data_IF_461754194900
#
_entry.id   IF_461754194900
#
_cell.length_a   1.000
_cell.length_b   1.000
_cell.length_c   1.000
_cell.angle_alpha   90.00
_cell.angle_beta   90.00
_cell.angle_gamma   90.00
#
_symmetry.space_group_name_H-M   'P 1'
#
loop_
_entity.id
_entity.type
_entity.pdbx_description
1 polymer ?
#
# COMPACT_ATOMS: atom_id res chain seq x y z
N UNK A 1 -25.31 -35.49 18.78
CA UNK A 1 -23.91 -34.75 18.04
C UNK A 1 -24.98 -33.50 16.96
N UNK A 2 -24.66 -32.18 17.15
CA UNK A 2 -25.48 -31.11 16.54
C UNK A 2 -24.23 -30.91 15.65
N UNK A 3 -24.64 -29.94 14.32
CA UNK A 3 -23.93 -29.47 12.72
C UNK A 3 -22.63 -29.55 13.75
N UNK A 4 -22.44 -27.87 14.16
CA UNK A 4 -21.46 -27.62 14.20
C UNK A 4 -20.26 -28.63 15.12
N UNK A 5 -20.88 -29.32 16.02
CA UNK A 5 -19.66 -30.75 16.93
C UNK A 5 -18.99 -31.55 15.93
N UNK A 6 -20.08 -31.72 14.99
CA UNK A 6 -20.12 -32.67 13.75
C UNK A 6 -19.21 -31.69 12.81
N UNK A 7 -18.75 -30.72 12.29
CA UNK A 7 -17.74 -30.27 11.80
C UNK A 7 -16.52 -30.05 12.45
N UNK A 8 -16.34 -29.71 13.39
CA UNK A 8 -15.25 -29.48 14.57
C UNK A 8 -14.74 -30.92 14.16
N UNK A 9 -15.53 -32.08 14.47
CA UNK A 9 -14.75 -33.55 15.10
C UNK A 9 -14.39 -34.20 13.33
N UNK A 10 -15.17 -33.67 12.75
CA UNK A 10 -15.20 -34.19 10.95
C UNK A 10 -13.63 -33.76 10.07
N UNK A 11 -13.68 -32.42 10.63
CA UNK A 11 -12.64 -31.81 10.12
C UNK A 11 -11.30 -31.97 10.55
N UNK A 12 -11.29 -32.79 11.92
CA UNK A 12 -9.94 -32.56 12.82
C UNK A 12 -9.37 -33.90 11.51
N UNK A 13 -10.21 -35.15 12.05
CA UNK A 13 -10.17 -36.13 11.20
C UNK A 13 -9.72 -36.33 10.21
N UNK A 14 -10.17 -35.61 9.19
CA UNK A 14 -10.16 -35.64 8.16
C UNK A 14 -8.83 -35.10 7.65
N UNK A 15 -8.43 -34.13 8.04
CA UNK A 15 -7.16 -33.36 8.15
C UNK A 15 -5.95 -34.03 8.46
N UNK A 16 -6.09 -34.56 10.35
CA UNK A 16 -5.58 -35.82 10.57
C UNK A 16 -4.61 -37.05 9.46
N UNK A 17 -5.74 -37.70 9.38
CA UNK A 17 -5.71 -38.98 8.46
C UNK A 17 -4.84 -38.54 6.94
N UNK A 18 -5.46 -37.31 6.54
CA UNK A 18 -5.01 -36.73 4.81
C UNK A 18 -3.47 -36.30 5.22
N UNK A 19 -3.06 -35.95 6.17
CA UNK A 19 -1.69 -35.19 6.54
C UNK A 19 -1.02 -36.62 6.74
N UNK A 20 -1.28 -37.36 7.23
CA UNK A 20 -0.75 -38.57 7.60
C UNK A 20 0.24 -39.46 6.06
N UNK A 21 -1.08 -39.31 5.44
CA UNK A 21 -1.45 -40.36 4.27
C UNK A 21 -0.23 -38.92 3.46
N UNK A 22 -0.57 -38.14 2.96
CA UNK A 22 -0.10 -36.89 2.00
C UNK A 22 1.45 -36.16 2.30
N UNK A 23 1.33 -36.09 3.51
CA UNK A 23 2.62 -35.23 4.00
C UNK A 23 2.79 -33.55 3.90
N UNK A 24 1.88 -33.10 3.31
CA UNK A 24 1.48 -31.72 2.58
C UNK A 24 0.10 -31.20 3.48
N UNK A 25 0.19 -30.24 4.69
CA UNK A 25 -0.71 -29.39 4.95
C UNK A 25 -1.81 -28.46 4.14
N UNK A 26 -1.21 -27.49 3.55
CA UNK A 26 -1.73 -27.46 2.35
C UNK A 26 -3.19 -28.05 1.30
N UNK A 27 -2.47 -29.38 0.93
CA UNK A 27 -3.67 -30.16 0.60
C UNK A 27 -4.75 -30.78 1.33
N UNK A 28 -4.03 -31.14 2.54
CA UNK A 28 -4.49 -31.83 3.61
C UNK A 28 -5.97 -30.97 4.19
N UNK A 29 -5.71 -29.64 4.62
CA UNK A 29 -6.39 -28.94 4.92
C UNK A 29 -7.13 -28.39 3.76
N UNK A 30 -7.09 -28.50 2.73
CA UNK A 30 -8.20 -28.10 1.27
C UNK A 30 -8.67 -29.31 1.66
N UNK A 31 -8.34 -30.45 1.73
CA UNK A 31 -9.57 -31.64 1.38
C UNK A 31 -10.62 -31.46 3.05
N UNK A 32 -10.03 -31.66 3.61
CA UNK A 32 -10.78 -31.40 5.28
C UNK A 32 -11.68 -30.39 4.89
N UNK A 33 -11.24 -29.25 4.93
CA UNK A 33 -12.26 -27.88 4.54
C UNK A 33 -13.66 -28.57 3.34
N UNK A 34 -13.12 -29.00 1.99
CA UNK A 34 -14.07 -29.10 1.50
C UNK A 34 -14.64 -30.53 1.83
N UNK A 35 -14.21 -31.24 1.90
CA UNK A 35 -15.30 -32.80 2.81
C UNK A 35 -15.71 -32.80 3.49
N UNK A 36 -15.86 -32.19 4.85
CA UNK A 36 -16.70 -31.40 5.75
C UNK A 36 -17.75 -30.94 5.58
N UNK A 37 -17.28 -29.98 4.82
CA UNK A 37 -18.79 -29.37 4.13
C UNK A 37 -19.86 -30.13 3.36
N UNK A 38 -19.58 -30.93 2.73
CA UNK A 38 -19.77 -32.04 1.69
C UNK A 38 -20.73 -32.94 2.84
N UNK A 39 -20.30 -33.63 3.61
CA UNK A 39 -20.14 -34.79 4.47
C UNK A 39 -21.46 -33.90 5.47
N UNK A 40 -21.43 -32.53 6.10
CA UNK A 40 -22.05 -32.16 6.66
C UNK A 40 -23.59 -31.07 6.02
N UNK A 41 -23.38 -31.13 5.39
CA UNK A 41 -24.63 -30.67 3.73
C UNK A 41 -25.44 -31.99 3.85
N UNK A 42 -25.22 -33.29 4.37
CA UNK A 42 -25.34 -34.41 3.55
C UNK A 42 -26.08 -34.74 5.07
N UNK A 43 -25.64 -34.44 6.29
CA UNK A 43 -25.85 -35.36 7.26
C UNK A 43 -26.46 -34.09 7.85
N UNK A 44 -26.96 -32.99 7.25
CA UNK A 44 -27.69 -31.54 7.92
C UNK A 44 -28.13 -31.32 7.16
N UNK A 45 -29.64 -31.44 6.15
CA UNK A 45 -30.00 -30.97 4.99
C UNK A 45 -30.71 -29.44 5.27
N UNK A 46 -31.32 -29.52 6.48
CA UNK A 46 -32.60 -28.48 7.46
C UNK A 46 -31.18 -27.36 8.14
N UNK A 47 -30.11 -27.14 7.85
CA UNK A 47 -29.13 -26.69 8.10
C UNK A 47 -28.72 -25.31 7.30
N UNK A 48 -28.24 -24.30 6.95
CA UNK A 48 -28.38 -23.37 5.93
C UNK A 48 -26.83 -23.55 6.03
N UNK A 49 -26.32 -23.78 4.80
CA UNK A 49 -25.09 -24.02 4.20
C UNK A 49 -23.98 -22.91 4.50
N UNK A 50 -24.03 -21.89 5.08
CA UNK A 50 -23.38 -20.91 5.14
C UNK A 50 -23.14 -20.67 6.85
N UNK A 51 -24.00 -21.59 7.94
CA UNK A 51 -23.67 -21.78 9.47
C UNK A 51 -22.93 -23.08 9.33
N UNK A 52 -23.04 -24.18 8.52
CA UNK A 52 -22.14 -25.12 8.01
C UNK A 52 -20.76 -24.63 8.17
N UNK A 53 -20.45 -23.62 6.77
CA UNK A 53 -19.11 -23.26 6.24
C UNK A 53 -18.93 -22.43 7.50
N UNK A 54 -19.45 -22.10 8.22
CA UNK A 54 -18.99 -21.02 9.43
C UNK A 54 -18.35 -21.91 10.71
N UNK A 55 -19.49 -23.27 10.55
CA UNK A 55 -18.53 -24.21 11.57
C UNK A 55 -17.12 -24.84 11.74
N UNK A 56 -16.92 -24.76 9.71
CA UNK A 56 -15.72 -25.41 9.19
C UNK A 56 -14.61 -24.36 9.50
N UNK A 57 -15.25 -23.05 9.05
CA UNK A 57 -14.07 -21.64 9.37
C UNK A 57 -13.93 -22.00 10.91
N UNK A 58 -14.77 -22.57 11.99
CA UNK A 58 -14.13 -22.60 13.47
C UNK A 58 -13.14 -23.41 13.84
N UNK A 59 -13.38 -24.27 12.73
CA UNK A 59 -12.26 -25.92 12.97
C UNK A 59 -11.18 -25.44 12.77
N UNK A 60 -10.92 -24.97 11.59
CA UNK A 60 -9.86 -24.73 10.61
C UNK A 60 -9.16 -23.47 11.79
N UNK A 61 -9.78 -22.44 12.10
CA UNK A 61 -9.26 -21.43 13.01
C UNK A 61 -8.88 -21.93 13.86
N UNK A 62 -9.47 -22.83 15.08
CA UNK A 62 -8.66 -23.71 16.23
C UNK A 62 -7.85 -24.55 15.81
N UNK A 63 -7.63 -25.38 14.89
CA UNK A 63 -6.31 -26.23 14.92
C UNK A 63 -5.54 -25.04 13.94
N UNK A 64 -5.12 -23.92 13.51
CA UNK A 64 -4.35 -23.30 13.19
C UNK A 64 -4.04 -22.15 14.29
N UNK A 65 -4.77 -21.91 15.17
CA UNK A 65 -4.59 -20.44 16.26
C UNK A 65 -4.50 -21.66 17.26
N UNK A 66 -5.07 -22.21 17.42
CA UNK A 66 -5.17 -23.09 19.24
C UNK A 66 -6.29 -21.97 19.99
N UNK A 67 -7.38 -21.62 19.04
CA UNK A 67 -8.06 -20.75 19.77
C UNK A 67 -9.18 -21.13 19.31
N UNK A 68 -10.18 -22.10 20.18
CA UNK A 68 -11.87 -22.44 19.74
C UNK A 68 -12.62 -21.63 20.41
N UNK A 69 -12.82 -20.13 20.79
CA UNK A 69 -13.48 -19.41 21.39
C UNK A 69 -13.89 -18.49 19.93
N UNK A 70 -14.95 -19.04 19.33
CA UNK A 70 -15.08 -17.85 17.99
C UNK A 70 -15.65 -16.15 18.86
N UNK A 71 -16.04 -15.81 19.73
CA UNK A 71 -16.00 -14.68 20.20
C UNK A 71 -14.75 -14.03 20.51
N UNK A 72 -13.32 -14.76 20.66
CA UNK A 72 -12.11 -14.07 20.17
C UNK A 72 -11.47 -14.11 19.03
N UNK A 73 -12.35 -14.71 18.08
CA UNK A 73 -11.63 -15.24 16.73
C UNK A 73 -12.56 -14.14 16.27
N UNK A 74 -13.71 -13.62 16.32
CA UNK A 74 -14.38 -12.68 15.59
C UNK A 74 -13.80 -11.16 16.31
N UNK A 75 -13.50 -11.01 17.49
CA UNK A 75 -12.44 -9.61 18.10
C UNK A 75 -11.92 -8.98 17.38
N UNK A 76 -10.55 -10.41 17.24
CA UNK A 76 -9.11 -10.46 16.63
C UNK A 76 -9.43 -10.01 15.06
N UNK A 77 -10.66 -10.21 14.37
CA UNK A 77 -10.88 -9.90 13.17
C UNK A 77 -11.45 -9.04 12.98
N UNK A 78 -12.41 -8.45 14.02
CA UNK A 78 -12.97 -6.65 14.01
C UNK A 78 -11.63 -5.81 14.12
N UNK A 79 -10.59 -6.24 15.45
CA UNK A 79 -9.65 -5.23 15.58
C UNK A 79 -8.85 -5.29 14.39
N UNK A 80 -8.67 -6.65 13.46
CA UNK A 80 -7.47 -6.42 12.41
C UNK A 80 -7.97 -5.59 11.08
N UNK A 81 -9.13 -5.70 11.21
CA UNK A 81 -9.79 -5.12 9.93
C UNK A 81 -9.73 -3.53 10.22
N UNK A 82 -10.08 -2.98 10.88
CA UNK A 82 -10.44 -1.76 11.96
C UNK A 82 -8.92 -1.37 11.58
N UNK A 83 -7.88 -1.71 12.16
CA UNK A 83 -6.55 -1.13 11.57
C UNK A 83 -5.94 -1.32 10.22
N UNK A 84 -6.08 -2.30 9.57
CA UNK A 84 -5.90 -2.32 8.02
C UNK A 84 -6.81 -1.26 7.03
N UNK A 85 -7.70 -0.82 8.15
CA UNK A 85 -8.37 0.21 7.21
C UNK A 85 -8.10 2.04 7.53
N UNK A 86 -7.93 2.16 8.92
CA UNK A 86 -7.33 3.27 9.51
C UNK A 86 -5.85 3.77 9.97
N UNK A 87 -5.11 2.63 9.35
CA UNK A 87 -3.15 2.82 10.42
C UNK A 87 -2.93 3.36 8.81
N UNK A 88 -3.35 3.42 7.94
CA UNK A 88 -3.19 3.91 6.44
C UNK A 88 -3.36 5.24 6.38
N UNK A 89 -4.52 5.17 6.36
CA UNK A 89 -4.62 7.19 6.69
C UNK A 89 -4.15 8.04 7.94
N UNK A 90 -3.72 7.30 9.05
CA UNK A 90 -3.20 8.13 9.94
C UNK A 90 -1.68 8.09 9.82
N UNK A 91 -1.05 7.12 9.03
CA UNK A 91 0.33 7.15 8.29
C UNK A 91 0.34 8.26 7.38
N UNK A 92 -0.64 8.40 6.36
CA UNK A 92 -0.72 9.69 5.65
C UNK A 92 -0.85 11.13 6.20
N UNK A 93 -1.82 11.11 7.25
CA UNK A 93 -1.98 12.41 8.01
C UNK A 93 -0.59 12.50 8.47
N UNK A 94 0.42 11.55 9.34
CA UNK A 94 1.58 11.95 9.53
C UNK A 94 2.45 12.49 9.32
N UNK A 95 2.83 12.11 7.77
CA UNK A 95 3.66 12.21 6.58
C UNK A 95 3.42 13.70 6.32
N UNK A 96 1.99 14.35 6.67
CA UNK A 96 1.46 15.29 6.12
C UNK A 96 1.47 16.18 7.35
N UNK A 97 1.34 15.85 8.40
CA UNK A 97 1.61 16.76 9.68
C UNK A 97 3.64 17.45 9.56
N UNK A 98 4.39 15.77 9.70
CA UNK A 98 5.75 16.26 9.81
C UNK A 98 6.24 17.09 8.50
N UNK A 99 5.86 16.46 7.12
CA UNK A 99 6.60 17.41 5.62
C UNK A 99 5.88 19.16 5.85
N UNK A 100 4.89 19.50 6.62
CA UNK A 100 4.23 20.43 6.51
C UNK A 100 4.75 21.56 7.05
N UNK A 101 5.26 21.15 8.77
CA UNK A 101 6.34 21.57 9.34
C UNK A 101 7.80 22.27 8.97
N UNK A 102 8.54 21.39 7.61
CA UNK A 102 9.31 21.71 7.49
C UNK A 102 9.16 22.50 5.82
N UNK A 103 8.05 22.10 5.00
CA UNK A 103 8.03 22.51 3.61
C UNK A 103 7.02 24.35 3.76
N UNK A 104 6.73 24.60 4.74
CA UNK A 104 6.04 25.54 5.05
C UNK A 104 6.83 27.12 4.10
N UNK A 105 8.45 27.06 4.94
CA UNK A 105 9.24 27.79 5.21
C UNK A 105 9.68 28.23 3.68
N UNK A 106 9.34 27.31 2.36
CA UNK A 106 9.42 27.16 1.25
C UNK A 106 8.22 27.23 0.07
N UNK A 107 7.69 27.52 0.88
CA UNK A 107 5.82 27.91 0.27
C UNK A 107 5.56 26.27 -0.55
N UNK A 108 5.76 25.65 -0.01
CA UNK A 108 5.47 24.29 -0.18
C UNK A 108 4.64 23.64 1.26
N UNK A 109 3.53 22.79 0.41
CA UNK A 109 2.71 21.88 1.40
C UNK A 109 2.37 20.42 0.75
N UNK A 110 2.13 19.65 1.78
CA UNK A 110 1.54 18.24 1.01
C UNK A 110 0.09 18.21 1.52
N UNK A 111 -0.53 17.70 0.63
CA UNK A 111 -1.98 17.57 0.79
C UNK A 111 -2.44 15.65 1.23
N UNK A 112 -3.91 15.35 1.56
CA UNK A 112 -4.12 14.66 1.28
C UNK A 112 -5.02 14.42 -0.36
N UNK A 113 -5.40 13.26 -0.73
CA UNK A 113 -6.49 13.33 -2.06
C UNK A 113 -7.29 13.65 -1.54
N UNK A 114 -8.31 13.90 -0.38
CA UNK A 114 -8.99 14.42 0.07
C UNK A 114 -9.31 16.31 -0.07
N UNK A 115 -8.08 16.68 0.47
CA UNK A 115 -7.81 17.82 0.31
C UNK A 115 -7.46 18.34 -1.08
N UNK A 116 -7.08 17.70 -1.78
CA UNK A 116 -6.83 18.15 -3.42
C UNK A 116 -7.68 17.88 -3.92
N UNK A 117 -8.94 17.44 -3.78
CA UNK A 117 -10.15 16.62 -4.26
C UNK A 117 -10.76 18.39 -4.48
N UNK A 118 -10.66 18.66 -3.05
CA UNK A 118 -12.10 19.72 -2.76
C UNK A 118 -10.91 21.32 -3.50
N UNK A 119 -10.15 21.72 -3.16
CA UNK A 119 -8.93 22.26 -3.67
C UNK A 119 -9.20 22.47 -5.25
N UNK A 120 -9.25 21.44 -6.12
CA UNK A 120 -9.83 21.84 -7.61
C UNK A 120 -11.28 21.85 -7.94
N UNK A 121 -12.19 21.37 -6.84
CA UNK A 121 -13.75 21.86 -6.84
C UNK A 121 -14.05 23.32 -7.01
N UNK A 122 -12.99 23.58 -5.83
CA UNK A 122 -12.97 25.05 -5.44
C UNK A 122 -12.23 25.98 -6.08
N UNK A 123 -11.62 25.40 -7.50
CA UNK A 123 -10.61 26.08 -8.30
C UNK A 123 -9.72 27.07 -7.59
N UNK A 124 -9.09 26.57 -6.81
CA UNK A 124 -8.06 27.11 -5.83
C UNK A 124 -6.43 26.64 -6.65
N UNK A 125 -6.15 25.49 -7.55
CA UNK A 125 -5.34 25.31 -7.92
C UNK A 125 -4.73 25.53 -9.14
N UNK A 126 -3.95 25.58 -9.26
CA UNK A 126 -3.36 26.65 -10.38
C UNK A 126 -2.74 25.70 -12.05
N UNK A 127 -2.78 24.90 -11.20
CA UNK A 127 -2.55 23.86 -12.95
C UNK A 127 -3.08 23.91 -14.05
N UNK A 128 -2.41 23.67 -15.24
CA UNK A 128 -3.18 23.95 -16.32
C UNK A 128 -3.76 22.98 -16.66
N UNK A 129 -4.82 23.04 -17.39
CA UNK A 129 -6.64 22.28 -17.59
C UNK A 129 -6.15 20.79 -17.59
N UNK A 130 -4.88 20.56 -18.30
CA UNK A 130 -4.59 19.35 -19.04
C UNK A 130 -4.19 18.13 -17.46
N UNK A 131 -3.61 19.25 -16.72
CA UNK A 131 -2.78 18.40 -15.60
C UNK A 131 -4.08 18.50 -14.07
N UNK A 132 -5.04 19.19 -14.66
CA UNK A 132 -6.21 19.30 -13.55
C UNK A 132 -6.96 17.71 -14.04
N UNK A 133 -7.13 17.78 -14.98
CA UNK A 133 -7.86 16.47 -16.10
C UNK A 133 -7.03 15.16 -15.37
N UNK A 134 -5.98 15.12 -15.42
CA UNK A 134 -5.39 13.99 -15.36
C UNK A 134 -5.16 13.61 -13.59
N UNK A 135 -5.19 14.83 -13.12
CA UNK A 135 -4.95 15.10 -11.83
C UNK A 135 -6.69 14.31 -11.16
N UNK A 136 -7.52 14.41 -11.38
CA UNK A 136 -8.93 13.90 -11.22
C UNK A 136 -8.75 12.31 -11.42
N UNK A 137 -8.46 11.97 -12.24
CA UNK A 137 -8.41 10.58 -13.20
C UNK A 137 -7.34 9.82 -11.64
N UNK A 138 -6.26 10.66 -12.07
CA UNK A 138 -5.63 9.83 -10.45
C UNK A 138 -6.25 9.80 -8.62
N UNK A 139 -6.81 10.63 -8.64
CA UNK A 139 -8.11 10.96 -7.54
C UNK A 139 -9.06 9.66 -7.27
N UNK A 140 -9.49 9.90 -8.84
CA UNK A 140 -10.91 8.94 -8.78
C UNK A 140 -10.59 7.45 -8.58
N UNK A 141 -9.34 7.37 -9.19
CA UNK A 141 -8.86 6.09 -9.45
C UNK A 141 -7.81 5.39 -8.02
N UNK A 142 -7.67 6.29 -6.47
CA UNK A 142 -7.05 6.15 -5.29
C UNK A 142 -5.28 5.72 -5.64
N UNK A 143 -4.73 6.10 -6.58
CA UNK A 143 -3.75 6.22 -7.24
C UNK A 143 -2.71 6.47 -6.26
N UNK A 144 -2.65 7.40 -5.70
CA UNK A 144 -1.54 8.47 -4.73
C UNK A 144 -2.59 8.82 -3.48
N UNK A 145 -1.55 8.38 -2.44
CA UNK A 145 -1.87 8.82 -1.34
C UNK A 145 -2.01 9.77 -0.68
N UNK A 146 -0.70 11.02 -1.00
CA UNK A 146 -0.54 12.42 -0.48
C UNK A 146 0.14 13.29 -2.03
N UNK A 147 -0.17 13.95 -2.18
CA UNK A 147 0.17 15.51 -3.59
C UNK A 147 1.01 16.51 -2.53
N UNK A 148 1.66 16.67 -3.52
CA UNK A 148 2.48 18.09 -2.75
C UNK A 148 2.98 19.15 -3.79
N UNK A 149 2.57 20.56 -3.18
CA UNK A 149 2.37 21.88 -3.99
C UNK A 149 3.11 22.80 -3.56
N UNK A 150 3.85 23.90 -4.53
CA UNK A 150 4.48 25.05 -4.99
C UNK A 150 3.16 26.29 -5.00
N UNK A 151 3.93 26.96 -4.02
CA UNK A 151 3.28 28.49 -4.41
C UNK A 151 4.07 29.49 -4.78
N UNK A 152 3.91 29.75 -6.73
CA UNK A 152 4.72 30.82 -6.95
C UNK A 152 3.90 31.51 -7.47
N UNK A 153 3.97 33.03 -7.73
CA UNK A 153 2.84 33.89 -7.98
C UNK A 153 1.87 34.19 -7.82
N UNK A 154 1.71 33.99 -6.23
CA UNK A 154 0.21 34.08 -5.20
C UNK A 154 -0.51 32.70 -5.92
N UNK A 155 0.03 31.86 -6.83
CA UNK A 155 -0.90 30.85 -7.23
C UNK A 155 -0.34 29.55 -6.61
N UNK A 156 -1.11 28.56 -6.38
CA UNK A 156 -0.72 26.92 -5.72
C UNK A 156 -0.34 26.12 -6.79
N UNK A 157 0.56 25.65 -7.25
CA UNK A 157 0.54 24.25 -8.26
C UNK A 157 1.34 22.88 -7.46
N UNK A 158 -0.15 21.95 -8.04
CA UNK A 158 0.68 20.21 -7.73
C UNK A 158 1.50 20.51 -8.50
N UNK A 159 2.88 19.95 -8.02
CA UNK A 159 4.13 19.88 -8.73
C UNK A 159 4.27 18.20 -8.42
N UNK A 160 4.35 17.03 -7.96
CA UNK A 160 4.41 15.92 -7.47
C UNK A 160 3.51 15.19 -6.41
N UNK A 161 3.21 14.11 -6.90
CA UNK A 161 2.50 12.49 -6.74
C UNK A 161 2.94 11.67 -5.62
N UNK A 162 2.34 11.22 -4.46
CA UNK A 162 3.62 10.56 -3.43
C UNK A 162 2.57 9.37 -2.89
N UNK A 163 3.12 8.33 -3.13
CA UNK A 163 2.83 7.05 -2.26
C UNK A 163 3.13 6.92 -0.78
N UNK A 164 2.61 6.89 -0.22
CA UNK A 164 2.88 6.60 1.27
C UNK A 164 2.54 5.61 1.95
N UNK A 165 3.32 4.47 1.99
CA UNK A 165 3.11 3.22 2.66
C UNK A 165 3.65 2.44 4.19
N UNK A 166 3.06 1.98 4.72
CA UNK A 166 3.22 1.62 6.37
C UNK A 166 4.22 -0.12 5.69
N UNK A 167 3.34 -0.29 5.05
CA UNK A 167 4.79 -1.62 4.26
C UNK A 167 4.66 -1.89 2.94
N UNK A 168 5.80 -2.55 2.47
CA UNK A 168 5.66 -2.39 0.77
C UNK A 168 5.86 -3.96 0.65
N UNK A 169 4.71 -4.85 0.41
CA UNK A 169 4.32 -5.81 -0.05
C UNK A 169 4.67 -6.52 -1.43
N UNK A 170 4.00 -7.81 -1.86
CA UNK A 170 4.25 -8.06 -3.65
C UNK A 170 2.81 -6.79 -4.14
N UNK A 171 2.60 -5.53 -3.60
CA UNK A 171 1.86 -4.86 -4.20
C UNK A 171 3.02 -3.43 -4.98
N UNK A 172 3.81 -3.57 -4.91
CA UNK A 172 5.18 -2.62 -5.74
C UNK A 172 4.94 -2.70 -7.12
N UNK A 173 4.75 -3.69 -7.76
CA UNK A 173 4.08 -4.14 -9.19
C UNK A 173 3.03 -3.71 -9.71
N UNK A 174 1.78 -3.03 -8.89
CA UNK A 174 0.69 -2.29 -9.04
C UNK A 174 1.05 -0.54 -8.53
N UNK A 175 2.04 -0.75 -7.30
CA UNK A 175 2.14 1.32 -7.17
C UNK A 175 3.61 1.43 -8.31
N UNK A 176 4.18 0.69 -8.50
CA UNK A 176 5.06 1.12 -10.19
C UNK A 176 4.73 1.99 -11.02
N UNK A 177 3.87 1.28 -11.85
CA UNK A 177 3.11 1.46 -13.12
C UNK A 177 2.31 2.80 -13.05
N UNK A 178 1.31 3.17 -12.24
CA UNK A 178 0.98 4.37 -11.77
C UNK A 178 1.95 5.73 -11.56
N UNK A 179 3.08 5.23 -10.92
CA UNK A 179 3.83 6.05 -10.64
C UNK A 179 4.86 6.54 -11.64
N UNK A 180 4.99 5.23 -12.37
CA UNK A 180 5.72 6.02 -14.08
C UNK A 180 4.91 6.70 -15.15
N UNK A 181 3.92 6.70 -14.72
CA UNK A 181 2.45 6.79 -15.45
C UNK A 181 2.45 8.94 -14.90
N UNK A 182 2.71 8.74 -13.78
CA UNK A 182 2.64 10.84 -13.22
C UNK A 182 4.41 11.43 -13.77
N UNK A 183 5.24 10.24 -14.12
CA UNK A 183 7.14 10.49 -14.70
C UNK A 183 6.79 11.15 -15.91
N UNK A 184 5.74 10.20 -16.83
CA UNK A 184 5.46 10.61 -18.05
C UNK A 184 4.86 11.80 -18.34
N UNK A 185 3.71 12.02 -16.97
CA UNK A 185 3.15 13.25 -16.84
C UNK A 185 3.46 14.47 -16.42
N UNK A 186 5.12 14.46 -16.07
CA UNK A 186 5.93 15.38 -15.63
C UNK A 186 5.58 16.05 -14.34
N UNK A 187 5.25 15.08 -13.17
CA UNK A 187 5.16 15.21 -12.14
C UNK A 187 6.31 14.45 -11.48
N UNK A 188 6.47 15.04 -10.29
CA UNK A 188 7.52 14.62 -9.18
C UNK A 188 6.91 13.13 -8.53
N UNK A 189 7.01 12.32 -8.81
CA UNK A 189 7.08 10.81 -8.47
C UNK A 189 7.55 9.97 -7.23
N UNK A 190 7.19 10.31 -6.00
CA UNK A 190 7.94 9.40 -5.37
C UNK A 190 7.08 8.55 -4.04
N UNK A 191 8.19 7.74 -3.18
CA UNK A 191 7.10 6.69 -2.38
C UNK A 191 8.06 7.06 -1.22
N UNK A 192 6.94 6.85 0.21
CA UNK A 192 7.66 7.36 1.48
C UNK A 192 6.88 5.87 2.19
N UNK A 193 8.14 5.07 2.57
CA UNK A 193 8.26 3.74 3.18
C UNK A 193 8.38 3.83 4.55
N UNK A 194 7.44 2.94 5.88
CA UNK A 194 7.77 3.06 7.03
C UNK A 194 8.90 1.58 7.20
N UNK A 195 9.07 0.75 6.51
CA UNK A 195 9.17 -0.23 6.38
C UNK A 195 9.94 -1.01 5.22
N UNK A 196 11.36 -0.63 5.69
CA UNK A 196 12.67 -1.17 4.33
C UNK A 196 12.80 -2.50 4.03
N UNK A 197 12.27 -3.67 4.76
CA UNK A 197 12.53 -4.85 4.67
C UNK A 197 12.76 -5.60 3.40
N UNK A 198 11.82 -4.96 2.58
CA UNK A 198 11.12 -5.74 1.46
C UNK A 198 12.63 -5.33 0.31
N UNK A 199 13.16 -4.63 0.43
CA UNK A 199 14.44 -4.06 -0.04
C UNK A 199 15.62 -4.76 0.21
N UNK A 200 15.01 -5.84 1.28
CA UNK A 200 16.70 -6.91 1.25
C UNK A 200 16.24 -8.16 0.07
N UNK A 201 15.49 -8.11 -0.57
CA UNK A 201 15.18 -8.79 -2.05
C UNK A 201 15.66 -7.76 -3.25
N UNK A 202 17.21 -8.66 -3.80
CA UNK A 202 17.19 -7.50 -5.35
C UNK A 202 16.27 -6.78 -5.93
N UNK A 203 15.15 -8.08 -6.32
CA UNK A 203 14.29 -7.23 -7.40
C UNK A 203 13.64 -6.06 -6.81
N UNK A 204 13.70 -5.86 -5.39
CA UNK A 204 12.41 -4.23 -5.31
C UNK A 204 13.88 -2.85 -5.56
N UNK A 205 14.80 -3.15 -5.21
CA UNK A 205 16.20 -2.55 -5.63
C UNK A 205 16.01 -2.25 -6.85
N UNK A 206 15.61 -2.97 -7.98
CA UNK A 206 15.81 -3.00 -9.15
C UNK A 206 14.64 -2.90 -9.75
N UNK A 207 13.06 -2.64 -8.78
CA UNK A 207 11.97 -1.74 -9.35
C UNK A 207 11.88 -0.40 -9.12
N UNK A 208 12.83 -0.01 -8.11
CA UNK A 208 12.97 1.65 -7.38
C UNK A 208 13.79 2.30 -8.89
N UNK A 209 15.29 1.33 -8.84
CA UNK A 209 16.35 1.83 -9.53
C UNK A 209 16.38 2.05 -11.19
N UNK A 210 15.72 0.35 -11.60
CA UNK A 210 15.72 0.50 -12.78
C UNK A 210 16.60 -0.40 -13.11
N UNK A 211 17.76 -0.61 -14.31
CA UNK A 211 19.21 -1.43 -14.62
C UNK A 211 18.59 -2.51 -14.68
N UNK A 212 17.75 -3.35 -15.10
CA UNK A 212 17.92 -4.70 -14.89
C UNK A 212 16.67 -5.27 -16.39
N UNK A 213 16.87 -6.63 -16.86
CA UNK A 213 15.99 -6.84 -17.80
C UNK A 213 14.56 -7.05 -17.40
N UNK A 214 14.56 -6.98 -16.25
CA UNK A 214 12.51 -6.96 -15.89
C UNK A 214 12.62 -5.50 -15.15
N UNK A 215 13.36 -5.01 -14.92
CA UNK A 215 12.92 -3.35 -14.88
C UNK A 215 13.84 -2.61 -15.13
N UNK A 216 13.68 -2.16 -16.68
CA UNK A 216 14.68 -1.52 -17.10
C UNK A 216 14.98 0.56 -17.01
N UNK A 217 13.70 0.64 -16.47
CA UNK A 217 13.35 2.40 -15.96
C UNK A 217 13.17 2.11 -14.47
N UNK A 218 13.64 3.34 -13.80
CA UNK A 218 13.64 3.26 -12.77
C UNK A 218 11.80 3.07 -12.39
N UNK A 219 10.97 2.84 -11.23
CA UNK A 219 9.84 3.32 -10.52
C UNK A 219 9.63 4.94 -10.22
N UNK A 220 10.19 5.12 -9.62
CA UNK A 220 10.26 6.69 -8.82
C UNK A 220 11.43 7.46 -9.31
N UNK A 221 10.80 9.02 -8.76
CA UNK A 221 12.25 9.60 -8.79
C UNK A 221 13.10 9.74 -7.54
N UNK A 222 12.13 9.11 -6.31
CA UNK A 222 12.79 9.00 -5.15
C UNK A 222 12.12 7.71 -4.65
N UNK A 223 12.59 6.78 -3.78
CA UNK A 223 12.19 6.20 -2.61
C UNK A 223 12.37 6.56 -1.28
N UNK A 224 11.79 6.88 -0.21
CA UNK A 224 12.62 7.55 0.96
C UNK A 224 11.89 6.61 2.10
N UNK A 225 13.03 6.13 3.09
CA UNK A 225 12.63 4.62 3.65
C UNK A 225 12.66 4.91 5.07
N UNK A 226 11.96 5.10 6.64
CA UNK A 226 12.18 4.81 7.37
C UNK A 226 13.03 3.86 7.75
N UNK A 227 14.57 4.59 7.51
CA UNK A 227 15.52 3.42 8.45
C UNK A 227 17.10 4.28 8.15
N UNK A 228 18.10 3.74 8.57
CA UNK A 228 19.46 4.27 8.77
C UNK A 228 20.52 3.60 7.91
N UNK A 229 19.69 3.27 6.75
CA UNK A 229 20.87 2.61 5.76
C UNK A 229 20.93 3.23 4.98
N UNK A 230 22.52 3.53 4.24
CA UNK A 230 23.15 4.40 3.36
C UNK A 230 21.83 4.15 2.17
N UNK A 231 22.37 5.37 1.48
CA UNK A 231 21.21 5.89 0.03
C UNK A 231 21.88 4.45 -0.89
N UNK A 232 20.87 4.27 -1.81
CA UNK A 232 21.16 3.25 -2.75
C UNK A 232 20.58 3.52 -4.28
N UNK A 233 21.11 4.66 -4.87
CA UNK A 233 20.77 5.12 -5.96
C UNK A 233 19.86 6.57 -5.35
N UNK A 234 18.22 5.76 -6.08
CA UNK A 234 16.91 6.50 -5.69
C UNK A 234 16.10 6.33 -3.78
N UNK A 235 16.84 5.12 -3.49
CA UNK A 235 16.42 4.87 -2.39
C UNK A 235 16.93 5.73 -1.69
N UNK A 236 16.52 6.39 -0.56
CA UNK A 236 17.15 7.30 0.51
C UNK A 236 16.33 7.24 2.59
N UNK A 237 17.42 7.39 3.25
CA UNK A 237 17.03 6.92 4.48
C UNK A 237 16.41 8.54 4.81
N UNK A 238 15.50 8.07 5.65
CA UNK A 238 14.81 9.52 6.57
C UNK A 238 14.19 8.57 7.85
N UNK A 239 14.43 10.08 8.96
CA UNK A 239 13.52 9.85 9.72
C UNK A 239 12.52 10.87 10.10
N UNK A 240 12.21 10.74 11.00
CA UNK A 240 11.22 11.89 11.31
C UNK A 240 10.99 13.42 10.89
N UNK A 241 11.92 13.60 10.44
CA UNK A 241 12.68 15.28 10.18
C UNK A 241 12.69 15.41 8.51
N UNK A 242 12.52 13.91 7.65
CA UNK A 242 12.41 13.73 6.66
C UNK A 242 13.02 14.45 5.97
N UNK A 243 14.37 14.67 5.98
CA UNK A 243 15.70 15.86 5.67
C UNK A 243 15.44 15.90 4.20
N UNK A 244 15.88 14.38 3.80
CA UNK A 244 16.13 13.93 2.09
C UNK A 244 15.02 14.69 1.29
N UNK A 245 13.75 14.10 1.55
CA UNK A 245 12.36 14.27 1.36
C UNK A 245 12.56 15.99 1.13
N UNK A 246 12.44 16.64 2.04
CA UNK A 246 12.20 18.20 1.90
C UNK A 246 13.19 18.86 0.75
N UNK A 247 14.39 18.93 1.20
CA UNK A 247 15.48 18.76 0.17
C UNK A 247 15.68 18.85 -1.20
N UNK A 248 15.01 17.38 -1.67
CA UNK A 248 14.48 16.70 -3.17
C UNK A 248 13.45 17.61 -3.30
N UNK A 249 12.25 17.53 -2.38
CA UNK A 249 10.88 18.69 -3.00
C UNK A 249 11.70 20.06 -3.54
N UNK A 250 12.73 20.59 -2.77
CA UNK A 250 12.55 22.10 -2.91
C UNK A 250 13.47 21.86 -4.61
N UNK A 251 14.54 20.91 -4.99
CA UNK A 251 14.97 20.97 -5.86
C UNK A 251 13.74 20.69 -7.16
N UNK A 252 12.85 19.60 -6.83
CA UNK A 252 11.90 18.97 -8.05
C UNK A 252 10.61 20.41 -7.86
N UNK A 253 10.44 21.03 -7.19
CA UNK A 253 9.08 22.76 -7.17
C UNK A 253 10.30 23.72 -8.65
N UNK A 254 11.44 23.71 -8.09
CA UNK A 254 12.56 24.38 -8.92
C UNK A 254 12.41 24.19 -9.93
N UNK A 255 12.89 22.65 -10.36
CA UNK A 255 12.98 22.31 -12.10
C UNK A 255 11.68 22.11 -12.29
N UNK A 256 10.48 21.50 -11.70
CA UNK A 256 9.06 21.57 -12.77
C UNK A 256 8.44 22.94 -12.93
N UNK A 257 9.27 24.26 -12.20
CA UNK A 257 8.56 25.38 -12.83
C UNK A 257 8.98 26.07 -13.62
N UNK A 258 10.29 25.77 -13.93
CA UNK A 258 11.24 26.23 -14.63
C UNK A 258 11.72 25.49 -15.86
N UNK A 259 11.82 23.90 -16.01
CA UNK A 259 12.47 23.06 -16.57
C UNK A 259 11.62 21.59 -16.75
N UNK A 260 10.23 21.70 -16.49
CA UNK A 260 9.36 20.53 -16.69
C UNK A 260 9.24 19.54 -17.61
N UNK A 261 10.01 20.21 -18.93
CA UNK A 261 9.87 19.15 -20.12
C UNK A 261 11.25 17.94 -19.73
N UNK A 262 12.10 18.95 -18.94
CA UNK A 262 12.99 17.48 -18.36
C UNK A 262 12.93 16.85 -17.17
N UNK A 263 11.53 17.06 -16.64
CA UNK A 263 11.21 16.44 -15.63
C UNK A 263 10.16 15.02 -15.83
N UNK A 264 11.08 14.07 -16.64
CA UNK A 264 10.59 12.56 -16.84
C UNK A 264 11.36 11.69 -15.87
N UNK A 265 11.60 10.41 -16.34
CA UNK A 265 11.86 9.47 -15.27
C UNK A 265 13.20 9.69 -14.99
N UNK A 266 14.19 10.06 -15.99
CA UNK A 266 15.51 10.62 -15.62
C UNK A 266 15.61 11.89 -14.87
N UNK A 267 14.85 12.07 -14.55
CA UNK A 267 15.39 13.27 -13.51
C UNK A 267 15.46 12.84 -12.01
N UNK A 268 16.68 13.23 -11.42
CA UNK A 268 16.96 12.61 -10.10
C UNK A 268 17.60 14.23 -9.29
N UNK A 269 17.72 13.79 -8.14
CA UNK A 269 17.56 14.87 -7.18
C UNK A 269 19.40 14.93 -7.11
N UNK A 270 19.81 16.25 -6.72
CA UNK A 270 21.36 16.06 -6.35
C UNK A 270 22.43 16.44 -7.33
N UNK A 271 21.81 16.36 -8.82
CA UNK A 271 22.70 16.13 -9.74
C UNK A 271 22.92 17.39 -10.66
N UNK A 272 22.75 18.60 -10.08
CA UNK A 272 22.99 20.00 -10.49
C UNK A 272 24.99 20.17 -10.63
#
# INVERSE_FOLDING_TARGET
MNFFEYCISTYAKIFEETMNAVGDERVSQKKAIRDTMISAMREFPNVEAAEIWKAVYSAHMDRKSGIADPDIIQKVISAENSWKKSSGHAFEEMIKLLGNSSLEEYGMRILLQKDLNMMIENQEIANEPRDINWLKEQISSNVFDLYITVRNNDKEYVFGCIQSKTSIRDRVTRDREPSMKAMEAFFWSVAICLDGDFLKMPKFIAMVNGGTSNYRLNGWHGMYVFWDKPTIDRIYPIDINLELFVQHAREAAEDWLHRRQWFNHEWKAGQK
#
